data_IF_476960654469
#
_entry.id   IF_476960654469
#
_cell.length_a   1.000
_cell.length_b   1.000
_cell.length_c   1.000
_cell.angle_alpha   90.00
_cell.angle_beta   90.00
_cell.angle_gamma   90.00
#
_symmetry.space_group_name_H-M   'P 1'
#
loop_
_entity.id
_entity.type
_entity.pdbx_description
1 polymer ?
#
# COMPACT_ATOMS: atom_id res chain seq x y z
N UNK A 1 32.35 10.27 -1.19
CA UNK A 1 31.38 10.74 -1.24
C UNK A 1 31.34 11.92 -3.02
N UNK A 2 30.54 12.08 -3.92
CA UNK A 2 30.31 13.12 -4.87
C UNK A 2 30.16 14.68 -3.78
N UNK A 3 30.96 15.57 -4.53
CA UNK A 3 30.98 16.76 -3.91
C UNK A 3 29.54 17.61 -3.36
N UNK A 4 28.36 17.74 -4.34
CA UNK A 4 27.05 18.17 -4.25
C UNK A 4 26.27 17.53 -3.16
N UNK A 5 26.54 15.95 -3.08
CA UNK A 5 26.00 14.96 -2.36
C UNK A 5 26.53 15.41 -0.96
N UNK A 6 27.52 15.45 -0.79
CA UNK A 6 28.54 15.66 0.81
C UNK A 6 27.83 17.64 1.20
N UNK A 7 28.11 18.08 0.27
CA UNK A 7 27.63 19.52 0.72
C UNK A 7 25.91 19.52 0.99
N UNK A 8 25.19 18.80 0.21
CA UNK A 8 23.68 19.08 0.52
C UNK A 8 23.62 18.49 2.22
N UNK A 9 24.67 17.02 2.52
CA UNK A 9 24.30 16.76 3.62
C UNK A 9 24.80 17.57 4.68
N UNK A 10 26.03 18.09 4.56
CA UNK A 10 26.34 19.03 5.59
C UNK A 10 25.20 20.29 6.01
N UNK A 11 24.56 20.87 4.74
CA UNK A 11 23.43 21.75 4.62
C UNK A 11 22.51 21.25 5.70
N UNK A 12 22.05 20.01 5.63
CA UNK A 12 20.70 19.17 6.13
C UNK A 12 21.63 18.96 7.33
N UNK A 13 22.55 19.12 8.40
CA UNK A 13 22.85 18.65 9.23
C UNK A 13 22.76 17.31 9.71
N UNK A 14 23.09 16.59 8.27
CA UNK A 14 23.32 15.22 8.60
C UNK A 14 24.65 14.35 8.26
N UNK A 15 25.30 13.56 9.33
CA UNK A 15 26.65 13.05 8.89
C UNK A 15 26.54 11.90 8.33
N UNK A 16 28.13 11.91 8.06
CA UNK A 16 28.22 10.45 6.88
C UNK A 16 27.98 9.35 7.48
N UNK A 17 28.01 9.32 9.07
CA UNK A 17 27.90 7.95 9.88
C UNK A 17 26.36 7.81 9.89
N UNK A 18 25.31 8.65 9.15
CA UNK A 18 23.88 8.12 9.40
C UNK A 18 23.29 8.07 8.02
N UNK A 19 24.27 7.39 7.22
CA UNK A 19 23.80 6.88 5.53
C UNK A 19 24.59 6.03 5.50
N UNK A 20 23.80 5.30 4.72
CA UNK A 20 24.69 4.32 3.73
C UNK A 20 24.06 4.76 2.26
N UNK A 21 24.92 4.63 1.42
CA UNK A 21 25.38 4.71 -0.28
C UNK A 21 25.76 3.73 -0.79
N UNK A 22 24.64 3.22 -2.47
CA UNK A 22 25.35 2.15 -3.26
C UNK A 22 25.17 2.10 -4.52
N UNK A 23 25.76 2.24 -5.38
CA UNK A 23 26.17 2.91 -6.73
C UNK A 23 26.98 1.60 -7.75
N UNK A 24 26.03 1.27 -8.44
CA UNK A 24 26.99 0.03 -9.27
C UNK A 24 26.28 -0.35 -10.28
N UNK A 25 26.94 -0.29 -11.27
CA UNK A 25 26.96 -0.31 -12.51
C UNK A 25 26.54 -1.82 -12.96
N UNK A 26 25.12 -2.10 -13.56
CA UNK A 26 24.69 -3.55 -13.87
C UNK A 26 26.38 -3.94 -15.02
N UNK A 27 26.48 -5.30 -14.72
CA UNK A 27 27.79 -5.82 -15.44
C UNK A 27 29.10 -5.42 -15.13
N UNK A 28 29.06 -4.51 -13.77
CA UNK A 28 30.55 -4.53 -13.28
C UNK A 28 30.71 -5.41 -12.01
N UNK A 29 32.11 -5.62 -11.83
CA UNK A 29 32.45 -6.27 -10.49
C UNK A 29 32.21 -5.76 -8.98
N UNK A 30 32.15 -4.70 -9.54
CA UNK A 30 32.30 -3.74 -8.32
C UNK A 30 31.56 -2.50 -8.45
N UNK A 31 31.13 -2.04 -6.53
CA UNK A 31 30.27 -0.34 -6.81
C UNK A 31 31.20 0.57 -7.58
N UNK A 32 30.53 1.39 -7.92
CA UNK A 32 31.07 2.74 -8.33
C UNK A 32 31.43 3.41 -7.02
N UNK A 33 30.45 3.71 -5.71
CA UNK A 33 30.23 4.08 -4.48
C UNK A 33 29.95 2.77 -3.53
N UNK A 34 30.10 2.27 -2.41
CA UNK A 34 29.98 2.17 -1.24
C UNK A 34 30.12 2.53 0.05
N UNK A 35 29.41 3.43 0.54
CA UNK A 35 29.92 4.37 1.71
C UNK A 35 28.30 3.85 2.86
N UNK A 36 29.37 3.37 3.80
CA UNK A 36 28.79 2.16 4.99
C UNK A 36 27.86 1.31 4.48
N UNK A 37 28.24 0.92 3.12
CA UNK A 37 27.25 -0.04 2.45
C UNK A 37 26.81 -1.10 3.33
N UNK A 38 27.26 -1.93 4.07
CA UNK A 38 27.20 -3.09 4.77
C UNK A 38 26.23 -2.72 6.35
N UNK A 39 26.13 -1.74 6.52
CA UNK A 39 25.52 -1.19 8.03
C UNK A 39 24.14 -1.63 7.46
N UNK A 40 23.24 -2.17 8.86
CA UNK A 40 21.81 -2.17 8.75
C UNK A 40 21.26 -1.25 9.18
N UNK A 41 20.11 -0.77 8.33
CA UNK A 41 19.46 0.80 8.41
C UNK A 41 18.09 0.05 8.16
N UNK A 42 17.40 1.17 8.75
CA UNK A 42 16.05 1.08 8.08
C UNK A 42 15.53 1.71 7.06
N UNK A 43 15.01 0.98 6.16
CA UNK A 43 14.90 0.65 4.42
C UNK A 43 13.71 2.02 4.41
N UNK A 44 12.82 2.19 5.47
CA UNK A 44 11.18 2.74 5.25
C UNK A 44 11.13 1.60 4.16
N UNK A 45 10.09 2.62 3.20
CA UNK A 45 9.18 1.65 2.07
C UNK A 45 9.78 0.94 1.21
N UNK A 46 11.66 1.45 1.24
CA UNK A 46 12.10 0.79 0.32
C UNK A 46 12.65 -1.07 0.30
N UNK A 47 11.87 -1.28 1.61
CA UNK A 47 11.48 -2.43 1.82
C UNK A 47 10.61 -3.29 0.53
N UNK A 48 9.56 -1.99 0.21
CA UNK A 48 8.25 -3.37 -0.37
C UNK A 48 9.42 -3.79 -1.84
N UNK A 49 10.29 -3.45 -2.45
CA UNK A 49 11.46 -4.16 -3.28
C UNK A 49 11.94 -5.38 -2.92
N UNK A 50 12.34 -6.04 -1.85
CA UNK A 50 12.01 -6.97 -1.49
C UNK A 50 10.43 -8.10 -1.76
N UNK A 51 9.34 -7.30 -1.16
CA UNK A 51 8.33 -8.14 -0.98
C UNK A 51 8.19 -7.92 -2.67
N UNK A 52 7.91 -7.54 -3.05
CA UNK A 52 7.70 -6.94 -4.65
C UNK A 52 8.31 -7.81 -6.07
N UNK A 53 9.57 -7.75 -5.48
CA UNK A 53 10.69 -9.10 -6.43
C UNK A 53 10.29 -10.04 -6.21
N UNK A 54 9.95 -11.00 -4.65
CA UNK A 54 9.96 -12.14 -4.60
C UNK A 54 8.56 -12.78 -4.83
N UNK A 55 7.31 -11.60 -4.60
CA UNK A 55 6.34 -12.12 -5.36
C UNK A 55 6.15 -12.48 -6.90
N UNK A 56 6.87 -11.76 -7.57
CA UNK A 56 6.94 -11.79 -8.77
C UNK A 56 8.02 -13.03 -9.10
N UNK A 57 8.57 -13.30 -8.48
CA UNK A 57 9.42 -14.61 -8.58
C UNK A 57 8.95 -16.21 -8.33
N UNK A 58 7.92 -15.85 -6.90
CA UNK A 58 7.58 -17.08 -6.23
C UNK A 58 6.06 -16.80 -6.88
N UNK A 59 5.07 -15.98 -6.87
CA UNK A 59 3.66 -16.50 -7.44
C UNK A 59 3.56 -16.65 -8.72
N UNK A 60 4.54 -15.53 -9.54
CA UNK A 60 4.38 -15.62 -10.96
C UNK A 60 3.46 -14.08 -11.39
N UNK A 61 4.14 -13.23 -12.31
CA UNK A 61 3.63 -12.01 -12.90
C UNK A 61 1.76 -12.48 -13.08
N UNK A 62 1.56 -13.32 -13.55
CA UNK A 62 0.02 -13.65 -13.93
C UNK A 62 -0.84 -14.65 -12.50
N UNK A 63 -0.58 -14.29 -11.56
CA UNK A 63 -1.05 -14.74 -9.97
C UNK A 63 -2.09 -13.45 -9.84
N UNK A 64 -3.25 -14.57 -9.65
CA UNK A 64 -4.48 -13.60 -8.98
C UNK A 64 -4.73 -14.34 -7.63
N UNK A 65 -5.39 -13.18 -7.01
CA UNK A 65 -6.10 -13.25 -5.44
C UNK A 65 -7.31 -13.63 -6.17
N UNK A 66 -8.55 -14.56 -5.19
CA UNK A 66 -9.54 -14.94 -5.53
C UNK A 66 -10.56 -14.41 -4.28
N UNK A 67 -11.69 -13.63 -4.45
CA UNK A 67 -12.56 -13.75 -3.38
C UNK A 67 -13.64 -14.25 -3.79
N UNK A 68 -14.75 -15.62 -3.11
CA UNK A 68 -15.88 -16.48 -3.21
C UNK A 68 -16.93 -16.02 -2.55
N UNK A 69 -18.47 -16.37 -3.41
CA UNK A 69 -19.35 -15.70 -2.93
C UNK A 69 -20.07 -17.55 -2.73
N UNK A 70 -20.58 -17.87 -1.75
CA UNK A 70 -21.06 -18.75 -1.46
C UNK A 70 -22.80 -18.97 -1.11
N UNK A 71 -23.76 -19.46 -1.66
CA UNK A 71 -24.90 -19.46 -0.57
C UNK A 71 -24.62 -20.89 -0.05
N UNK A 72 -25.40 -20.54 1.38
CA UNK A 72 -25.41 -21.39 2.98
C UNK A 72 -27.01 -21.74 2.93
N UNK A 73 -27.64 -22.38 2.20
CA UNK A 73 -29.25 -22.16 1.79
C UNK A 73 -29.44 -22.59 0.63
N UNK A 74 -30.51 -22.75 0.60
CA UNK A 74 -31.68 -23.13 -0.66
C UNK A 74 -31.95 -21.71 -1.32
N UNK A 75 -31.51 -21.80 -3.04
CA UNK A 75 -32.07 -20.37 -4.13
C UNK A 75 -33.19 -21.31 -4.40
N UNK A 76 -34.28 -20.72 -4.21
CA UNK A 76 -35.76 -20.49 -4.93
C UNK A 76 -36.38 -19.28 -6.03
N UNK A 77 -36.49 -19.74 -7.06
CA UNK A 77 -37.13 -18.64 -7.63
C UNK A 77 -36.12 -16.89 -7.42
N UNK A 78 -35.45 -17.11 -7.12
CA UNK A 78 -33.71 -16.12 -7.23
C UNK A 78 -33.71 -15.71 -5.39
N UNK A 79 -34.50 -16.04 -4.57
CA UNK A 79 -34.66 -16.10 -3.03
C UNK A 79 -33.27 -17.39 -2.39
N UNK A 80 -32.72 -16.31 -2.01
CA UNK A 80 -31.79 -17.22 -0.92
C UNK A 80 -32.15 -17.38 0.25
N UNK A 81 -32.74 -18.62 0.67
CA UNK A 81 -33.32 -19.31 2.10
C UNK A 81 -31.82 -19.58 2.65
N UNK A 82 -31.07 -18.53 3.16
CA UNK A 82 -30.15 -18.83 3.98
C UNK A 82 -29.05 -17.60 4.45
N UNK A 83 -27.89 -17.87 4.61
CA UNK A 83 -26.76 -16.97 4.81
C UNK A 83 -26.31 -16.88 3.15
N UNK A 84 -25.51 -15.69 2.80
CA UNK A 84 -24.55 -15.67 1.91
C UNK A 84 -23.32 -15.24 2.39
N UNK A 85 -22.42 -15.92 2.28
CA UNK A 85 -20.96 -16.18 2.63
C UNK A 85 -20.02 -15.62 1.63
N UNK A 86 -18.93 -14.71 2.19
CA UNK A 86 -18.33 -14.02 1.18
C UNK A 86 -16.59 -14.54 1.97
N UNK A 87 -16.35 -15.25 1.43
CA UNK A 87 -14.80 -15.64 1.89
C UNK A 87 -13.46 -14.96 0.77
N UNK A 88 -13.17 -14.46 1.61
CA UNK A 88 -11.19 -13.43 0.89
C UNK A 88 -10.35 -14.08 0.99
N UNK A 89 -9.38 -14.37 0.25
CA UNK A 89 -8.11 -14.40 0.84
C UNK A 89 -6.97 -13.49 0.16
N UNK A 90 -7.15 -12.57 0.56
CA UNK A 90 -6.07 -11.77 0.63
C UNK A 90 -6.16 -10.72 -0.56
N UNK A 91 -7.16 -10.60 -1.12
CA UNK A 91 -6.90 -9.51 -2.70
C UNK A 91 -6.79 -8.41 -2.17
N UNK A 92 -5.40 -7.99 -2.40
CA UNK A 92 -4.95 -6.62 -2.38
C UNK A 92 -5.85 -5.08 -2.95
N UNK A 93 -6.49 -5.79 -4.18
CA UNK A 93 -7.35 -4.85 -5.13
C UNK A 93 -9.02 -4.88 -5.41
N UNK A 94 -9.44 -5.69 -4.29
CA UNK A 94 -10.93 -5.76 -3.70
C UNK A 94 -11.26 -4.27 -3.40
N UNK A 95 -10.49 -3.27 -4.19
CA UNK A 95 -11.29 -1.64 -3.85
C UNK A 95 -12.50 -1.86 -4.17
N UNK A 96 -13.25 -0.51 -4.08
CA UNK A 96 -14.52 -0.40 -4.47
C UNK A 96 -15.41 -0.88 -5.84
N UNK A 97 -14.44 -0.39 -6.89
CA UNK A 97 -14.91 -0.81 -8.07
C UNK A 97 -14.71 -2.54 -8.25
N UNK A 98 -13.69 -3.28 -8.15
CA UNK A 98 -14.11 -4.34 -8.06
C UNK A 98 -15.12 -4.75 -7.01
N UNK A 99 -15.07 -4.63 -5.71
CA UNK A 99 -16.44 -5.32 -4.54
C UNK A 99 -17.59 -4.38 -5.22
N UNK A 100 -17.73 -3.67 -6.06
CA UNK A 100 -19.36 -3.06 -6.91
C UNK A 100 -19.40 -4.43 -8.02
N UNK A 101 -18.25 -4.66 -8.61
CA UNK A 101 -18.96 -5.80 -9.74
C UNK A 101 -18.88 -6.81 -9.50
N UNK A 102 -18.02 -7.36 -8.08
CA UNK A 102 -18.45 -8.59 -7.68
C UNK A 102 -19.78 -8.78 -7.19
N UNK A 103 -20.69 -7.58 -6.24
CA UNK A 103 -22.22 -7.72 -6.28
C UNK A 103 -22.75 -7.37 -7.29
N UNK A 104 -22.62 -6.77 -8.09
CA UNK A 104 -23.20 -6.97 -9.63
C UNK A 104 -23.25 -8.40 -10.24
N UNK A 105 -22.29 -8.91 -10.25
CA UNK A 105 -22.11 -10.20 -10.45
C UNK A 105 -22.86 -11.48 -10.05
N UNK A 106 -22.94 -11.14 -8.39
CA UNK A 106 -23.78 -12.18 -7.80
C UNK A 106 -25.49 -11.93 -8.29
N UNK A 107 -25.92 -10.55 -8.22
CA UNK A 107 -27.10 -10.22 -9.05
C UNK A 107 -27.05 -10.87 -10.34
N UNK A 108 -26.42 -10.85 -11.24
CA UNK A 108 -26.44 -11.62 -12.52
C UNK A 108 -26.38 -13.37 -12.58
N UNK A 109 -25.92 -14.05 -11.27
CA UNK A 109 -26.37 -15.21 -10.76
C UNK A 109 -27.98 -15.47 -10.60
N UNK A 110 -28.80 -14.24 -10.78
CA UNK A 110 -30.22 -14.60 -10.66
C UNK A 110 -30.90 -14.08 -9.16
N UNK A 111 -29.95 -14.06 -8.63
CA UNK A 111 -30.14 -13.70 -6.85
C UNK A 111 -30.65 -12.40 -6.53
N UNK A 112 -32.02 -12.14 -5.93
CA UNK A 112 -32.87 -11.56 -6.07
C UNK A 112 -32.94 -11.04 -4.66
N UNK A 113 -33.17 -11.89 -3.93
CA UNK A 113 -33.23 -11.72 -2.21
C UNK A 113 -32.50 -12.58 -1.48
N UNK A 114 -31.86 -12.26 -0.21
CA UNK A 114 -31.39 -13.31 0.79
C UNK A 114 -31.95 -12.74 2.49
N UNK A 115 -32.44 -13.88 2.63
CA UNK A 115 -33.68 -13.70 3.63
C UNK A 115 -32.73 -14.57 4.97
N UNK A 116 -31.44 -14.88 5.14
CA UNK A 116 -30.34 -14.82 6.01
C UNK A 116 -29.38 -13.78 6.29
N UNK A 117 -28.31 -14.18 6.35
CA UNK A 117 -27.07 -13.20 7.08
C UNK A 117 -26.01 -13.14 6.02
N UNK A 118 -24.77 -12.25 6.05
CA UNK A 118 -23.88 -11.82 5.22
C UNK A 118 -22.81 -12.52 6.31
N UNK A 119 -22.26 -13.53 6.06
CA UNK A 119 -21.35 -14.33 6.32
C UNK A 119 -19.85 -13.79 6.01
N UNK A 120 -18.75 -13.23 6.69
CA UNK A 120 -17.62 -12.89 6.43
C UNK A 120 -16.74 -13.81 6.67
N UNK A 121 -15.99 -14.92 5.62
CA UNK A 121 -15.01 -15.73 5.93
C UNK A 121 -13.87 -14.90 5.74
N UNK A 122 -12.55 -14.71 7.03
CA UNK A 122 -11.54 -14.19 6.69
C UNK A 122 -10.51 -15.04 7.52
N UNK A 123 -10.79 -16.52 7.55
CA UNK A 123 -10.36 -17.62 7.89
C UNK A 123 -8.82 -17.98 7.12
N UNK A 124 -8.54 -17.50 6.38
CA UNK A 124 -7.35 -17.37 4.91
C UNK A 124 -6.23 -16.99 6.13
N UNK A 125 -5.99 -15.81 6.14
CA UNK A 125 -5.03 -15.17 7.54
C UNK A 125 -4.71 -14.99 8.62
N UNK A 126 -4.16 -15.87 9.33
CA UNK A 126 -3.81 -15.75 10.99
C UNK A 126 -3.07 -14.74 11.10
N UNK A 127 -3.16 -13.45 11.77
CA UNK A 127 -2.49 -12.45 11.95
C UNK A 127 -2.95 -11.21 12.79
N UNK A 128 -2.58 -11.60 13.79
CA UNK A 128 -2.42 -10.55 15.36
C UNK A 128 -2.96 -9.44 15.08
N UNK A 129 -4.48 -8.50 14.94
CA UNK A 129 -4.23 -7.49 15.23
C UNK A 129 -3.60 -6.28 15.64
N UNK A 130 -2.48 -6.48 15.52
CA UNK A 130 -1.32 -5.59 15.71
C UNK A 130 -2.35 -3.91 16.05
N UNK A 131 -1.85 -3.34 17.11
CA UNK A 131 -2.25 -1.76 16.73
C UNK A 131 -1.64 -1.12 16.06
N UNK A 132 -1.64 -1.09 14.55
CA UNK A 132 -1.13 -0.43 13.77
C UNK A 132 -0.58 1.12 14.08
N UNK A 133 -1.54 1.56 14.79
CA UNK A 133 -1.11 3.41 14.90
C UNK A 133 -0.50 3.44 16.69
N UNK A 134 -0.36 2.61 16.98
CA UNK A 134 1.12 2.77 18.16
C UNK A 134 2.28 3.12 18.22
N UNK A 135 2.54 3.44 16.74
CA UNK A 135 4.06 3.77 16.42
C UNK A 135 3.73 5.34 16.09
N UNK A 136 2.99 5.88 15.33
CA UNK A 136 2.68 7.18 15.17
C UNK A 136 1.08 7.90 15.54
N UNK A 137 0.80 7.21 16.32
CA UNK A 137 -0.97 8.20 16.96
C UNK A 137 -2.07 8.22 16.03
N UNK A 138 -1.92 7.57 14.68
CA UNK A 138 -2.58 7.93 13.45
C UNK A 138 -3.99 6.64 13.51
N UNK A 139 -4.49 6.68 14.15
CA UNK A 139 -5.75 5.30 14.51
C UNK A 139 -6.53 5.02 13.18
N UNK A 140 -6.78 6.54 12.74
CA UNK A 140 -7.49 6.31 11.37
C UNK A 140 -7.36 6.95 9.97
N UNK A 141 -5.98 6.43 9.72
CA UNK A 141 -5.28 6.71 8.45
C UNK A 141 -5.25 5.26 7.94
N UNK A 142 -5.59 4.97 6.53
CA UNK A 142 -5.24 4.41 6.29
C UNK A 142 -4.30 3.29 5.69
N UNK A 143 -3.60 3.84 5.69
CA UNK A 143 -2.19 3.40 5.84
C UNK A 143 -1.46 2.47 6.78
N UNK A 144 -2.28 3.06 8.08
CA UNK A 144 -2.16 1.86 9.35
C UNK A 144 -3.09 0.45 9.36
N UNK A 145 -3.84 0.47 8.46
CA UNK A 145 -5.07 -0.55 8.39
C UNK A 145 -4.16 -2.00 8.55
N UNK A 146 -4.82 -2.60 9.21
CA UNK A 146 -4.19 -4.18 9.19
C UNK A 146 -4.63 -5.36 7.77
N UNK A 147 -3.62 -5.75 7.24
CA UNK A 147 -4.27 -6.51 6.36
C UNK A 147 -4.84 -7.95 7.20
N UNK A 148 -5.69 -8.19 6.00
CA UNK A 148 -7.14 -9.03 6.07
C UNK A 148 -7.38 -9.91 4.65
N UNK A 149 -7.96 -10.97 5.25
CA UNK A 149 -7.83 -11.82 4.09
C UNK A 149 -9.14 -11.38 3.43
N UNK A 150 -10.21 -11.03 3.98
CA UNK A 150 -11.27 -9.94 3.07
C UNK A 150 -11.20 -8.25 3.46
N UNK A 151 -10.46 -8.00 3.05
CA UNK A 151 -10.29 -6.54 3.32
C UNK A 151 -10.95 -6.05 2.11
N UNK A 152 -12.43 -5.64 2.49
CA UNK A 152 -13.03 -4.57 0.98
C UNK A 152 -12.35 -3.59 1.51
N UNK A 153 -12.39 -2.60 -0.10
CA UNK A 153 -11.71 -1.32 -0.09
C UNK A 153 -10.99 -0.86 0.53
N UNK A 154 -10.11 -1.63 1.49
CA UNK A 154 -9.07 -1.00 2.97
C UNK A 154 -9.83 -0.57 3.64
N UNK A 155 -11.23 -0.16 3.90
CA UNK A 155 -12.39 -0.39 4.78
C UNK A 155 -12.13 2.18 4.52
N UNK A 156 -12.17 2.04 3.18
CA UNK A 156 -11.76 3.65 3.11
C UNK A 156 -12.89 4.35 3.12
N UNK A 157 -13.07 5.26 3.51
CA UNK A 157 -14.14 6.44 3.09
C UNK A 157 -13.31 7.67 2.92
N UNK A 158 -13.70 8.18 1.50
CA UNK A 158 -12.68 9.17 0.75
C UNK A 158 -13.58 10.35 0.93
N UNK A 159 -13.04 11.63 2.14
CA UNK A 159 -13.57 12.39 1.93
C UNK A 159 -12.74 13.99 0.87
N UNK A 160 -13.74 14.35 -0.26
CA UNK A 160 -13.24 14.97 -1.34
C UNK A 160 -13.51 16.43 -1.06
N UNK A 161 -12.36 17.35 -0.85
CA UNK A 161 -12.38 18.75 -0.42
C UNK A 161 -12.44 19.63 -1.78
N UNK A 162 -13.25 20.62 -2.16
CA UNK A 162 -13.40 21.13 -2.93
C UNK A 162 -13.39 22.70 -2.13
N UNK A 163 -11.90 23.32 -2.35
CA UNK A 163 -12.89 24.68 -2.42
C UNK A 163 -13.82 25.76 -3.33
N UNK A 164 -14.18 26.50 -2.30
CA UNK A 164 -15.54 27.35 -3.16
C UNK A 164 -15.27 28.77 -3.17
N UNK A 165 -14.67 29.63 -3.96
CA UNK A 165 -13.55 30.41 -3.49
C UNK A 165 -14.77 31.76 -3.59
N UNK A 166 -15.94 31.64 -4.73
CA UNK A 166 -16.94 32.56 -4.67
C UNK A 166 -17.70 32.69 -3.16
N UNK A 167 -17.93 31.34 -2.70
CA UNK A 167 -18.89 31.46 -1.30
C UNK A 167 -17.68 31.59 -0.28
N UNK A 168 -16.86 31.30 -0.51
CA UNK A 168 -15.58 31.23 1.18
C UNK A 168 -15.96 29.89 1.48
N UNK A 169 -16.22 28.77 0.43
CA UNK A 169 -16.62 27.80 1.37
C UNK A 169 -15.90 26.71 0.97
N UNK A 170 -15.66 25.32 1.81
CA UNK A 170 -14.98 24.31 1.50
C UNK A 170 -15.96 23.52 1.47
N UNK A 171 -16.32 22.88 -0.12
CA UNK A 171 -17.26 21.51 -0.24
C UNK A 171 -16.47 20.07 0.16
N UNK A 172 -17.51 19.67 1.32
CA UNK A 172 -17.10 18.21 1.48
C UNK A 172 -17.32 17.15 0.97
N UNK A 173 -17.51 16.16 0.12
CA UNK A 173 -17.70 15.09 -0.20
C UNK A 173 -17.54 14.00 0.59
N UNK A 174 -18.46 12.50 1.08
CA UNK A 174 -17.73 11.30 1.12
C UNK A 174 -18.62 10.50 0.30
N UNK A 175 -17.35 9.47 0.53
CA UNK A 175 -17.78 8.56 -0.75
C UNK A 175 -16.74 7.02 -0.13
N UNK A 176 -17.79 5.87 -0.16
CA UNK A 176 -18.98 5.48 0.29
C UNK A 176 -19.62 6.48 1.23
N UNK A 177 -20.56 7.34 1.30
CA UNK A 177 -21.32 7.86 2.34
C UNK A 177 -21.94 6.87 3.29
N UNK A 178 -21.68 6.23 4.37
CA UNK A 178 -22.83 5.54 5.78
C UNK A 178 -24.34 6.30 6.22
N UNK A 179 -24.84 5.42 5.83
CA UNK A 179 -26.14 5.91 6.66
C UNK A 179 -25.93 6.47 8.18
N UNK A 180 -24.67 5.45 8.85
CA UNK A 180 -24.50 5.76 10.75
C UNK A 180 -23.30 7.19 10.40
N UNK A 181 -23.14 7.60 9.35
CA UNK A 181 -21.73 9.10 9.19
C UNK A 181 -22.76 10.28 8.99
N UNK A 182 -22.47 11.05 9.84
CA UNK A 182 -22.53 12.63 9.84
C UNK A 182 -21.70 13.23 9.60
N UNK A 183 -21.13 14.24 9.17
CA UNK A 183 -20.36 15.15 8.89
C UNK A 183 -20.57 16.76 9.25
N UNK A 184 -19.68 17.00 10.29
CA UNK A 184 -19.59 18.53 10.82
C UNK A 184 -18.13 19.06 10.02
N UNK A 185 -18.94 19.63 8.41
CA UNK A 185 -17.73 20.82 7.81
C UNK A 185 -17.57 22.02 8.71
N UNK A 186 -16.86 22.64 9.12
CA UNK A 186 -16.06 23.64 10.22
C UNK A 186 -15.24 24.40 9.80
N UNK A 187 -14.86 23.96 8.57
CA UNK A 187 -13.40 24.47 7.48
C UNK A 187 -13.88 25.66 6.63
N UNK A 188 -12.84 26.54 7.05
CA UNK A 188 -12.61 28.53 6.62
C UNK A 188 -12.06 28.21 5.64
N UNK A 189 -12.05 28.45 3.89
CA UNK A 189 -11.41 28.71 3.43
C UNK A 189 -10.21 29.90 3.62
N UNK A 190 -9.24 29.85 2.80
CA UNK A 190 -7.80 30.99 2.80
C UNK A 190 -7.23 31.31 1.75
N UNK A 191 -6.54 31.92 1.80
CA UNK A 191 -5.72 32.76 0.32
C UNK A 191 -4.09 32.22 0.57
N UNK A 192 -3.84 31.47 1.78
CA UNK A 192 -2.65 30.92 2.15
C UNK A 192 -1.83 29.97 1.09
N UNK A 193 -0.91 29.56 1.34
CA UNK A 193 -0.05 28.56 0.49
C UNK A 193 -0.75 26.75 0.87
N UNK A 194 -0.85 25.77 0.10
CA UNK A 194 -1.48 24.63 0.72
C UNK A 194 -0.40 24.14 1.75
N UNK A 195 0.80 24.11 1.49
CA UNK A 195 1.96 23.19 2.60
C UNK A 195 1.31 22.13 2.72
N UNK A 196 1.74 21.37 4.08
CA UNK A 196 1.29 20.25 4.33
C UNK A 196 -0.37 20.14 4.78
N UNK A 197 -0.91 20.83 4.05
CA UNK A 197 -2.73 20.69 4.44
C UNK A 197 -3.40 19.84 5.55
N UNK A 198 -2.36 18.53 5.30
CA UNK A 198 -3.38 17.26 6.18
C UNK A 198 -2.97 17.58 7.71
N UNK A 199 -1.90 18.01 7.92
CA UNK A 199 -1.38 18.15 9.46
C UNK A 199 -1.60 19.61 9.35
N UNK A 200 -2.67 20.48 9.28
CA UNK A 200 -3.21 21.88 10.08
C UNK A 200 -4.74 21.23 9.83
N UNK A 201 -5.29 20.52 9.39
CA UNK A 201 -6.78 19.77 9.37
C UNK A 201 -6.43 19.19 10.41
N UNK A 202 -7.91 19.45 11.55
CA UNK A 202 -7.98 19.05 12.56
C UNK A 202 -9.04 18.38 12.57
N UNK A 203 -9.00 17.02 13.01
CA UNK A 203 -10.46 15.97 12.68
C UNK A 203 -10.53 15.24 14.00
N UNK A 204 -12.07 15.64 14.23
CA UNK A 204 -12.60 15.34 15.53
C UNK A 204 -13.39 14.01 14.99
N UNK A 205 -13.02 12.91 15.62
CA UNK A 205 -14.73 11.71 15.58
C UNK A 205 -14.67 11.01 16.72
N UNK A 206 -16.22 11.51 16.83
CA UNK A 206 -16.70 10.98 17.70
C UNK A 206 -18.01 9.54 17.51
N UNK A 207 -17.66 8.08 18.33
CA UNK A 207 -18.39 7.45 17.77
C UNK A 207 -19.27 6.99 19.21
N UNK A 208 -20.82 7.32 18.96
CA UNK A 208 -21.67 7.16 19.95
C UNK A 208 -21.89 5.36 19.83
N UNK A 209 -21.99 5.47 21.20
CA UNK A 209 -21.87 3.93 22.00
C UNK A 209 -23.58 3.51 22.24
N UNK A 210 -24.74 3.91 21.65
CA UNK A 210 -25.95 3.85 21.61
C UNK A 210 -26.05 3.02 21.04
N UNK A 211 -27.34 2.38 20.76
CA UNK A 211 -28.44 0.94 19.46
C UNK A 211 -27.85 1.59 18.80
N UNK A 212 -28.07 2.67 17.92
CA UNK A 212 -27.57 2.78 16.73
C UNK A 212 -26.13 3.57 16.54
N UNK A 213 -24.84 2.92 16.07
CA UNK A 213 -23.58 3.56 16.54
C UNK A 213 -24.09 4.79 15.01
N UNK A 214 -23.59 5.62 15.14
CA UNK A 214 -23.52 7.13 14.63
C UNK A 214 -21.98 7.47 15.05
N UNK A 215 -21.24 7.80 13.81
CA UNK A 215 -19.89 8.39 13.85
C UNK A 215 -19.89 9.40 13.42
N UNK A 216 -19.65 10.69 13.92
CA UNK A 216 -19.88 12.42 14.10
C UNK A 216 -18.22 12.23 13.61
N UNK A 217 -17.98 13.12 11.85
CA UNK A 217 -16.85 13.37 12.14
C UNK A 217 -16.74 14.95 11.41
N UNK A 218 -16.03 15.32 12.67
CA UNK A 218 -15.85 17.02 12.37
C UNK A 218 -14.59 17.09 11.89
N UNK A 219 -14.43 17.91 10.68
CA UNK A 219 -13.33 18.83 9.86
C UNK A 219 -13.09 20.16 10.32
N UNK A 220 -12.12 20.73 11.41
CA UNK A 220 -12.01 21.58 11.85
C UNK A 220 -10.47 22.57 11.05
N UNK A 221 -10.55 23.63 11.02
CA UNK A 221 -9.37 24.73 10.71
C UNK A 221 -9.26 25.19 9.30
N UNK A 222 -8.31 25.54 8.67
CA UNK A 222 -8.23 26.26 7.43
C UNK A 222 -7.70 25.87 6.30
N UNK A 223 -8.24 25.93 5.24
CA UNK A 223 -7.91 25.28 3.94
C UNK A 223 -7.78 26.11 2.64
N UNK A 224 -6.56 26.31 2.32
CA UNK A 224 -5.64 27.42 1.57
C UNK A 224 -6.41 26.90 -0.31
N UNK A 225 -7.06 27.88 -0.88
CA UNK A 225 -7.86 27.92 -2.07
C UNK A 225 -6.37 27.77 -2.77
N UNK A 226 -5.36 27.44 -2.60
CA UNK A 226 -4.21 27.53 -3.57
C UNK A 226 -4.10 25.40 -3.39
N UNK A 227 -4.24 25.01 -2.38
CA UNK A 227 -4.21 23.44 -2.39
C UNK A 227 -5.11 22.88 -3.45
N UNK A 228 -6.16 23.64 -3.96
CA UNK A 228 -7.47 22.74 -5.00
C UNK A 228 -8.10 21.52 -4.70
N UNK A 229 -8.53 20.86 -5.16
CA UNK A 229 -9.06 19.62 -4.69
C UNK A 229 -8.27 18.82 -4.20
N UNK A 230 -8.66 17.89 -3.17
CA UNK A 230 -7.42 16.90 -2.25
C UNK A 230 -8.75 15.72 -1.58
N UNK A 231 -8.12 14.78 -1.24
CA UNK A 231 -8.82 13.59 -1.04
C UNK A 231 -8.22 13.49 0.43
N UNK A 232 -9.23 13.01 1.34
CA UNK A 232 -8.36 13.04 2.72
C UNK A 232 -9.14 11.83 2.42
N UNK A 233 -8.46 10.57 3.17
CA UNK A 233 -8.72 8.88 3.47
C UNK A 233 -8.84 8.55 4.84
N UNK A 234 -9.89 8.18 5.39
CA UNK A 234 -10.18 7.42 6.52
C UNK A 234 -10.51 6.16 6.44
N UNK A 235 -10.52 5.30 7.51
CA UNK A 235 -10.76 4.18 7.90
C UNK A 235 -11.56 4.02 9.32
N UNK A 236 -12.84 4.46 9.44
CA UNK A 236 -13.72 4.72 10.66
C UNK A 236 -14.07 3.52 11.46
N UNK A 237 -14.26 2.69 11.00
CA UNK A 237 -14.70 1.33 10.75
C UNK A 237 -14.39 -0.37 10.50
N UNK A 238 -14.75 -0.70 11.69
CA UNK A 238 -14.39 -2.23 11.11
C UNK A 238 -14.69 -3.12 10.30
N UNK A 239 -13.95 -3.93 9.52
CA UNK A 239 -14.36 -4.66 8.51
C UNK A 239 -15.74 -5.37 8.64
N UNK A 240 -15.99 -6.00 9.46
CA UNK A 240 -17.76 -6.49 9.28
C UNK A 240 -18.51 -4.71 9.08
N UNK A 241 -18.18 -4.04 10.05
CA UNK A 241 -19.29 -3.08 9.89
C UNK A 241 -18.91 -2.16 8.17
N UNK A 242 -18.09 -2.27 7.79
CA UNK A 242 -17.60 -1.51 6.70
C UNK A 242 -18.27 -1.95 5.42
N UNK A 243 -18.00 -3.18 5.50
CA UNK A 243 -18.36 -4.73 4.52
C UNK A 243 -19.81 -4.66 4.55
N UNK A 244 -20.64 -4.48 5.64
CA UNK A 244 -22.02 -4.94 5.46
C UNK A 244 -22.48 -4.06 4.57
N UNK A 245 -22.49 -2.44 5.60
CA UNK A 245 -22.56 -1.35 4.54
C UNK A 245 -22.68 -1.36 3.41
N UNK A 246 -21.34 -1.19 2.89
CA UNK A 246 -21.14 -1.19 1.03
C UNK A 246 -21.82 -1.72 0.38
N UNK A 247 -21.95 -3.71 1.32
CA UNK A 247 -22.70 -4.50 0.32
C UNK A 247 -24.08 -4.09 0.14
N UNK A 248 -24.79 -3.36 1.81
CA UNK A 248 -25.86 -3.22 1.60
C UNK A 248 -26.61 -2.48 0.21
N UNK A 249 -25.67 -0.94 0.53
CA UNK A 249 -25.62 0.10 -0.58
C UNK A 249 -25.74 -0.61 -1.95
N UNK A 250 -24.74 -1.49 -2.04
CA UNK A 250 -24.75 -1.62 -3.50
C UNK A 250 -25.15 -2.71 -4.05
N UNK A 251 -26.22 -3.66 -2.93
CA UNK A 251 -26.88 -4.19 -3.26
C UNK A 251 -28.33 -3.94 -3.61
N UNK A 252 -28.77 -3.06 -2.88
CA UNK A 252 -30.06 -2.25 -2.75
C UNK A 252 -30.23 -1.60 -4.08
N UNK A 253 -28.78 -0.30 -4.30
CA UNK A 253 -28.95 0.01 -5.93
C UNK A 253 -29.01 -0.93 -7.03
N UNK A 254 -29.06 -1.86 -6.83
CA UNK A 254 -29.28 -3.17 -7.68
C UNK A 254 -31.01 -3.65 -7.58
N UNK A 255 -32.16 -3.11 -6.79
CA UNK A 255 -33.05 -3.63 -6.31
C UNK A 255 -32.77 -4.94 -6.27
N UNK A 256 -31.91 -5.09 -5.02
CA UNK A 256 -31.57 -6.55 -4.27
C UNK A 256 -32.36 -6.08 -2.87
N UNK A 257 -32.47 -7.43 -2.20
CA UNK A 257 -33.37 -7.33 -1.21
C UNK A 257 -32.75 -8.04 0.07
N UNK A 258 -32.05 -7.15 1.06
CA UNK A 258 -31.60 -7.91 2.23
C UNK A 258 -31.66 -6.40 3.56
N UNK A 259 -32.13 -7.88 4.32
CA UNK A 259 -32.34 -6.99 6.07
C UNK A 259 -31.36 -8.43 7.41
N UNK A 260 -30.77 -8.93 6.27
CA UNK A 260 -29.63 -9.34 7.74
C UNK A 260 -28.66 -8.72 8.09
N UNK A 261 -28.15 -9.67 9.34
CA UNK A 261 -26.87 -8.86 9.64
C UNK A 261 -25.62 -9.51 9.00
N UNK A 262 -24.55 -8.84 9.73
CA UNK A 262 -22.98 -9.57 9.59
C UNK A 262 -23.00 -10.26 10.37
N UNK A 263 -22.37 -11.36 10.68
CA UNK A 263 -21.51 -12.42 10.39
C UNK A 263 -20.06 -12.81 10.75
N UNK A 264 -19.31 -13.32 11.50
CA UNK A 264 -18.01 -13.80 11.02
C UNK A 264 -17.53 -14.89 11.49
N UNK A 265 -17.97 -15.81 10.31
CA UNK A 265 -17.98 -17.23 10.62
C UNK A 265 -16.82 -17.82 9.47
N UNK A 266 -16.75 -19.36 9.40
CA UNK A 266 -15.85 -20.25 8.18
C UNK A 266 -16.95 -20.46 7.27
N UNK A 267 -16.08 -20.65 5.93
CA UNK A 267 -17.05 -21.01 4.93
C UNK A 267 -17.49 -23.01 5.62
N UNK A 268 -18.83 -23.23 5.39
CA UNK A 268 -19.31 -24.47 5.57
C UNK A 268 -18.51 -24.91 4.55
N UNK A 269 -17.90 -26.83 5.03
CA UNK A 269 -17.55 -27.97 3.75
C UNK A 269 -18.15 -28.23 2.93
N UNK A 270 -17.83 -28.60 1.51
CA UNK A 270 -18.53 -28.84 0.23
C UNK A 270 -19.39 -27.77 -0.17
N UNK A 271 -19.71 -26.45 0.14
CA UNK A 271 -20.35 -25.55 -0.88
C UNK A 271 -19.84 -25.14 -1.89
N UNK A 272 -19.97 -24.88 -3.39
CA UNK A 272 -19.90 -24.62 -4.62
C UNK A 272 -19.87 -22.72 -4.37
N UNK A 273 -18.98 -22.37 -4.73
CA UNK A 273 -19.04 -20.97 -5.01
C UNK A 273 -20.45 -20.79 -5.98
N UNK A 274 -21.16 -20.09 -5.70
CA UNK A 274 -21.90 -19.04 -6.55
C UNK A 274 -21.16 -18.37 -7.73
N UNK A 275 -20.07 -17.37 -7.29
CA UNK A 275 -19.51 -16.63 -7.92
C UNK A 275 -18.25 -16.43 -7.44
N UNK A 276 -17.05 -16.50 -8.29
CA UNK A 276 -15.39 -16.20 -8.11
C UNK A 276 -14.99 -15.40 -8.69
N UNK A 277 -14.88 -14.08 -8.12
CA UNK A 277 -13.63 -13.02 -8.59
C UNK A 277 -12.34 -13.05 -8.49
N UNK A 278 -11.65 -12.99 -9.01
CA UNK A 278 -10.26 -12.93 -9.75
C UNK A 278 -9.83 -11.57 -9.53
N UNK A 279 -8.84 -10.92 -8.70
CA UNK A 279 -8.12 -9.66 -9.01
C UNK A 279 -7.40 -9.88 -10.51
N UNK A 280 -7.39 -8.35 -11.03
CA UNK A 280 -6.00 -8.03 -11.33
C UNK A 280 -4.71 -8.89 -11.20
N UNK A 281 -3.77 -9.06 -12.64
CA UNK A 281 -2.69 -9.76 -12.27
C UNK A 281 -1.61 -9.16 -11.27
N UNK A 282 -0.52 -9.75 -10.61
CA UNK A 282 0.55 -9.43 -9.51
C UNK A 282 1.13 -8.37 -10.49
N UNK A 283 1.52 -8.58 -11.74
CA UNK A 283 1.95 -7.34 -12.07
C UNK A 283 1.85 -5.95 -12.33
N UNK A 284 -0.26 -5.87 -12.24
CA UNK A 284 -0.55 -4.61 -12.08
C UNK A 284 -0.72 -4.29 -10.35
N UNK A 285 -0.57 -5.45 -9.59
CA UNK A 285 -0.92 -4.93 -8.25
C UNK A 285 0.48 -4.68 -7.79
N UNK A 286 1.75 -5.45 -8.19
CA UNK A 286 3.34 -4.94 -8.29
C UNK A 286 3.49 -3.02 -8.53
N UNK A 287 3.11 -2.96 -9.71
CA UNK A 287 3.21 -1.62 -9.51
C UNK A 287 1.76 -0.28 -9.21
N UNK A 288 0.78 -0.82 -8.79
CA UNK A 288 0.47 0.06 -7.67
C UNK A 288 1.37 -0.24 -6.12
N UNK A 289 1.54 -1.39 -5.85
CA UNK A 289 2.43 -1.13 -4.38
C UNK A 289 3.95 -0.13 -4.81
N UNK A 290 4.47 -0.02 -5.76
CA UNK A 290 5.68 0.58 -5.86
C UNK A 290 4.91 1.77 -6.52
N UNK A 291 5.06 2.17 -7.27
CA UNK A 291 3.96 3.37 -7.75
C UNK A 291 3.76 4.25 -6.71
N UNK A 292 2.92 4.09 -6.06
CA UNK A 292 2.18 4.52 -4.88
C UNK A 292 2.45 4.68 -3.40
N UNK A 293 3.45 3.51 -3.43
CA UNK A 293 4.22 3.25 -1.92
C UNK A 293 3.00 2.85 -0.93
N UNK A 294 1.94 1.58 -1.66
CA UNK A 294 0.67 1.21 -0.52
C UNK A 294 1.34 -0.17 0.16
N UNK A 295 1.46 0.49 1.27
CA UNK A 295 1.39 -0.44 2.87
C UNK A 295 0.82 -1.36 2.54
N UNK A 296 -0.31 -1.27 2.24
CA UNK A 296 -1.57 -2.49 2.78
C UNK A 296 -1.55 -3.29 1.81
N UNK A 297 -1.27 -3.07 0.29
CA UNK A 297 -1.27 -3.67 -0.72
C UNK A 297 -0.15 -4.74 -0.91
N UNK A 298 1.40 -4.01 0.04
CA UNK A 298 2.32 -5.05 0.15
C UNK A 298 2.63 -5.98 1.25
N UNK A 299 1.40 -5.35 2.36
CA UNK A 299 1.42 -6.36 3.81
C UNK A 299 0.35 -7.67 3.00
N UNK A 300 -0.60 -7.55 2.09
CA UNK A 300 -1.08 -8.58 1.72
C UNK A 300 -0.32 -9.33 0.22
N UNK A 301 0.57 -8.84 -0.13
CA UNK A 301 1.17 -9.61 -0.97
C UNK A 301 2.20 -10.19 0.05
N UNK A 302 2.92 -9.54 0.68
CA UNK A 302 3.36 -10.34 1.80
C UNK A 302 3.02 -11.91 2.60
N UNK A 303 1.88 -11.69 2.95
CA UNK A 303 0.95 -12.78 3.52
C UNK A 303 0.80 -13.48 2.22
N UNK A 304 0.38 -13.30 1.03
CA UNK A 304 0.45 -14.32 0.27
C UNK A 304 1.89 -15.30 -0.28
N UNK A 305 2.88 -14.48 0.07
CA UNK A 305 3.91 -15.21 -0.39
C UNK A 305 3.92 -16.68 0.79
N UNK A 306 3.44 -16.72 2.19
CA UNK A 306 3.47 -17.51 3.40
C UNK A 306 2.71 -18.83 2.27
N UNK A 307 1.83 -18.69 1.25
CA UNK A 307 1.32 -19.95 0.03
C UNK A 307 2.75 -20.75 -0.70
N UNK A 308 3.22 -20.24 -0.59
CA UNK A 308 4.43 -21.07 -1.62
C UNK A 308 4.25 -22.19 -1.68
N UNK A 309 4.81 -22.25 -0.37
CA UNK A 309 4.99 -24.16 0.64
C UNK A 309 4.12 -24.61 1.31
N UNK A 310 3.12 -24.08 1.13
CA UNK A 310 1.57 -24.55 1.86
C UNK A 310 0.98 -25.84 1.45
N UNK A 311 1.06 -26.92 1.32
CA UNK A 311 0.81 -28.37 0.81
C UNK A 311 -0.85 -28.42 1.39
N UNK A 312 -1.21 -28.08 2.31
CA UNK A 312 -2.36 -28.05 2.77
C UNK A 312 -3.13 -27.33 3.32
N UNK A 313 -3.58 -26.18 2.14
CA UNK A 313 -4.34 -24.88 2.78
C UNK A 313 -4.28 -24.39 4.15
N UNK A 314 -3.29 -24.30 4.32
CA UNK A 314 -3.26 -23.45 5.89
C UNK A 314 -3.90 -22.13 6.04
N UNK A 315 -3.88 -21.92 7.05
CA UNK A 315 -4.21 -20.44 7.46
C UNK A 315 -2.87 -19.72 7.08
N UNK A 316 -2.65 -18.74 6.47
CA UNK A 316 -1.45 -17.99 6.17
C UNK A 316 -1.21 -16.75 7.55
N UNK A 317 0.42 -16.88 8.01
CA UNK A 317 0.83 -16.44 8.35
C UNK A 317 2.21 -15.29 8.16
N UNK A 318 2.61 -14.28 8.96
CA UNK A 318 3.83 -13.35 8.75
C UNK A 318 5.08 -14.40 8.87
N UNK A 319 5.29 -15.50 9.62
CA UNK A 319 5.81 -15.79 10.08
C UNK A 319 6.38 -17.28 8.92
N UNK A 320 5.52 -17.93 8.35
CA UNK A 320 5.57 -18.29 6.81
C UNK A 320 6.28 -17.38 5.81
N UNK A 321 5.27 -16.51 5.83
CA UNK A 321 5.80 -15.58 4.97
C UNK A 321 7.49 -15.07 4.73
N UNK A 322 7.87 -14.97 5.88
CA UNK A 322 9.51 -14.76 6.25
C UNK A 322 9.86 -15.93 5.81
N UNK A 323 9.50 -17.12 6.16
CA UNK A 323 10.62 -17.95 5.68
C UNK A 323 10.79 -18.42 4.27
N UNK A 324 9.01 -18.43 3.60
CA UNK A 324 9.56 -18.24 1.97
C UNK A 324 10.61 -17.67 1.47
N UNK A 325 10.52 -15.88 1.87
CA UNK A 325 11.61 -15.33 1.77
C UNK A 325 12.76 -15.46 1.89
N UNK A 326 12.91 -16.18 3.08
CA UNK A 326 14.42 -16.39 3.56
C UNK A 326 14.68 -18.14 2.61
N UNK A 327 13.77 -18.67 2.17
CA UNK A 327 14.56 -19.98 1.01
C UNK A 327 14.68 -19.33 -0.33
N UNK A 328 13.65 -18.19 -0.65
CA UNK A 328 14.03 -17.65 -2.11
C UNK A 328 15.33 -16.91 -1.95
N UNK A 329 15.70 -16.31 -1.10
CA UNK A 329 16.74 -15.68 -0.78
C UNK A 329 18.17 -17.04 -0.84
N UNK A 330 18.39 -18.10 -0.33
CA UNK A 330 18.95 -19.22 0.11
C UNK A 330 19.17 -20.24 -1.58
N UNK A 331 17.95 -20.15 -2.17
CA UNK A 331 17.97 -20.77 -4.07
C UNK A 331 18.86 -19.66 -4.56
N UNK A 332 18.30 -18.65 -4.63
CA UNK A 332 19.19 -17.44 -5.40
C UNK A 332 21.08 -17.62 -4.45
N UNK A 333 21.53 -17.93 -3.80
CA UNK A 333 22.54 -18.17 -3.05
C UNK A 333 22.91 -16.54 -2.74
N UNK A 334 21.75 -15.46 -2.04
CA UNK A 334 22.07 -14.52 -1.38
C UNK A 334 21.64 -14.74 0.17
N UNK A 335 22.76 -14.01 0.89
CA UNK A 335 22.90 -14.22 2.18
C UNK A 335 22.81 -12.83 3.00
N UNK A 336 21.31 -12.06 3.28
CA UNK A 336 21.22 -11.45 3.97
C UNK A 336 21.16 -11.62 5.71
N UNK A 337 22.28 -11.76 6.60
CA UNK A 337 21.96 -11.82 8.02
C UNK A 337 21.28 -10.69 8.32
N UNK A 338 21.46 -9.58 8.15
CA UNK A 338 20.99 -8.10 8.94
C UNK A 338 19.72 -8.04 8.62
N UNK A 339 19.08 -8.49 7.39
CA UNK A 339 17.77 -8.06 7.10
C UNK A 339 16.87 -8.96 8.41
N UNK A 340 15.83 -8.13 8.27
CA UNK A 340 14.47 -7.97 9.27
C UNK A 340 13.43 -7.51 8.51
N UNK A 341 12.61 -8.75 8.53
CA UNK A 341 11.10 -8.05 7.36
C UNK A 341 10.21 -8.72 8.60
N UNK A 342 8.79 -7.60 9.10
CA UNK A 342 7.89 -8.14 9.88
C UNK A 342 6.40 -8.10 9.27
N UNK A 343 6.64 -7.18 8.14
CA UNK A 343 5.15 -7.05 7.54
C UNK A 343 5.59 -6.85 5.98
N UNK A 344 6.51 -6.52 5.64
CA UNK A 344 7.26 -6.79 4.50
C UNK A 344 6.73 -5.12 3.48
N UNK A 345 6.29 -4.26 4.24
CA UNK A 345 5.56 -2.70 3.80
C UNK A 345 6.83 -1.79 4.09
N UNK A 346 7.95 -1.83 5.24
CA UNK A 346 8.96 -1.11 5.23
C UNK A 346 7.90 0.17 6.47
N UNK A 347 6.66 -0.16 6.83
CA UNK A 347 6.09 0.53 7.80
C UNK A 347 7.23 0.17 9.32
N UNK A 348 7.47 -0.60 9.94
CA UNK A 348 7.78 -0.99 10.90
C UNK A 348 9.30 -0.26 11.07
N UNK A 349 9.89 0.25 12.57
CA UNK A 349 10.77 0.69 12.79
C UNK A 349 12.17 -0.23 13.38
N UNK A 350 11.49 -1.66 13.05
CA UNK A 350 12.70 -2.75 13.50
C UNK A 350 12.73 -3.41 12.33
N UNK A 351 12.32 -3.11 11.22
CA UNK A 351 12.37 -3.94 9.72
C UNK A 351 14.13 -2.80 9.70
N UNK A 352 14.88 -3.89 8.97
CA UNK A 352 16.47 -3.56 8.24
C UNK A 352 16.77 -4.09 7.07
N UNK A 353 17.82 -3.49 6.28
CA UNK A 353 18.17 -4.00 5.85
C UNK A 353 19.81 -3.12 4.95
N UNK A 354 20.85 -3.90 4.34
CA UNK A 354 22.06 -3.07 3.92
C UNK A 354 21.94 -2.36 2.71
N UNK A 355 22.78 -1.32 2.05
CA UNK A 355 22.81 -0.83 0.76
C UNK A 355 22.77 -1.80 -0.27
N UNK A 356 24.54 -2.41 0.93
CA UNK A 356 25.03 -3.52 -0.40
C UNK A 356 24.17 -5.00 -0.65
N UNK A 357 22.92 -4.96 0.15
CA UNK A 357 22.29 -5.99 0.04
C UNK A 357 21.39 -5.26 -0.45
N UNK A 358 20.59 -4.62 -0.47
CA UNK A 358 19.48 -4.78 -1.35
C UNK A 358 19.97 -3.55 -2.90
N UNK A 359 21.46 -3.57 -3.16
CA UNK A 359 21.79 -3.49 -4.78
C UNK A 359 21.94 -4.88 -4.98
N UNK A 360 22.83 -5.74 -4.09
CA UNK A 360 22.74 -7.29 -4.27
C UNK A 360 21.33 -7.64 -5.53
N UNK A 361 20.24 -7.60 -4.42
CA UNK A 361 18.65 -7.50 -4.86
C UNK A 361 18.57 -7.05 -6.11
N UNK A 362 18.94 -6.09 -5.94
CA UNK A 362 18.91 -5.05 -7.64
C UNK A 362 19.30 -5.42 -8.94
N UNK A 363 20.66 -6.08 -8.73
CA UNK A 363 21.52 -6.40 -9.39
C UNK A 363 20.67 -7.92 -10.30
N UNK A 364 20.08 -8.88 -9.35
CA UNK A 364 19.45 -10.37 -9.02
C UNK A 364 18.11 -9.83 -10.24
N UNK A 365 17.29 -8.73 -9.70
CA UNK A 365 15.87 -8.19 -10.06
C UNK A 365 16.12 -8.30 -11.60
N UNK A 366 17.30 -7.02 -12.16
CA UNK A 366 17.67 -6.80 -13.66
C UNK A 366 18.00 -7.86 -14.42
N UNK A 367 18.60 -8.87 -13.58
CA UNK A 367 18.70 -10.44 -14.70
C UNK A 367 17.86 -11.44 -14.37
N UNK A 368 16.71 -11.21 -13.91
CA UNK A 368 15.21 -12.37 -13.73
C UNK A 368 14.20 -11.96 -15.16
N UNK A 369 14.05 -13.21 -15.52
CA UNK A 369 12.80 -13.19 -16.44
C UNK A 369 11.67 -12.49 -15.95
N UNK A 370 11.45 -11.78 -14.93
CA UNK A 370 10.70 -10.74 -14.15
C UNK A 370 11.04 -9.26 -14.63
N UNK A 371 11.95 -9.12 -14.89
CA UNK A 371 12.61 -7.64 -14.64
C UNK A 371 11.66 -6.89 -15.56
N UNK A 372 11.03 -7.05 -16.60
CA UNK A 372 10.16 -5.58 -16.87
C UNK A 372 9.15 -5.42 -16.44
N UNK A 373 8.39 -6.17 -15.67
CA UNK A 373 7.36 -6.22 -14.28
C UNK A 373 7.91 -5.23 -13.79
N UNK A 374 9.20 -6.07 -13.10
CA UNK A 374 9.60 -5.15 -11.30
C UNK A 374 9.77 -3.68 -11.64
N UNK A 375 10.71 -3.59 -12.90
CA UNK A 375 11.51 -1.77 -13.43
C UNK A 375 10.20 -1.72 -13.53
N UNK A 376 9.62 -1.43 -14.16
CA UNK A 376 8.07 -1.05 -14.68
C UNK A 376 7.09 -0.35 -14.09
N UNK A 377 7.10 -0.98 -12.72
CA UNK A 377 6.47 -0.69 -11.51
C UNK A 377 7.14 0.05 -10.25
N UNK A 378 8.39 0.69 -10.65
CA UNK A 378 8.50 1.96 -9.87
C UNK A 378 8.52 3.03 -10.01
N UNK A 379 8.04 4.04 -9.93
CA UNK A 379 8.15 5.49 -9.97
C UNK A 379 9.01 6.01 -11.27
N UNK A 380 8.63 6.91 -12.04
CA UNK A 380 9.57 7.26 -12.63
C UNK A 380 9.83 8.94 -12.33
N UNK A 381 11.17 9.05 -12.23
CA UNK A 381 11.47 10.64 -12.05
C UNK A 381 10.77 11.85 -12.61
N UNK A 382 10.05 12.64 -12.50
CA UNK A 382 9.22 13.85 -13.08
C UNK A 382 8.18 12.94 -13.80
N UNK A 383 7.97 11.99 -13.49
CA UNK A 383 6.48 11.82 -13.90
C UNK A 383 5.21 11.18 -13.84
N UNK A 384 5.96 9.70 -12.50
CA UNK A 384 4.70 9.70 -11.56
C UNK A 384 5.14 8.83 -10.34
N UNK A 385 3.88 8.26 -9.82
CA UNK A 385 4.13 8.22 -8.69
C UNK A 385 4.80 8.88 -7.43
N UNK A 386 5.49 8.61 -6.64
CA UNK A 386 6.19 9.17 -5.71
C UNK A 386 7.22 10.11 -5.90
N UNK A 387 7.78 9.88 -7.32
CA UNK A 387 8.77 11.14 -7.97
C UNK A 387 8.04 12.04 -8.65
N UNK A 388 6.88 12.22 -9.61
CA UNK A 388 5.98 13.09 -9.99
C UNK A 388 6.44 14.96 -10.00
N UNK A 389 6.53 14.85 -8.71
CA UNK A 389 6.90 16.28 -8.49
C UNK A 389 8.48 16.65 -8.50
N UNK A 390 9.28 15.43 -8.63
CA UNK A 390 10.54 15.84 -7.98
C UNK A 390 11.27 15.78 -9.32
N UNK A 391 12.77 16.34 -9.65
CA UNK A 391 13.44 16.44 -11.00
C UNK A 391 12.82 17.18 -12.25
N UNK A 392 12.08 17.75 -11.95
CA UNK A 392 11.35 18.28 -13.01
C UNK A 392 12.08 19.37 -14.21
N UNK A 393 11.94 19.07 -15.20
CA UNK A 393 12.57 20.04 -16.41
C UNK A 393 14.43 19.88 -16.26
N UNK A 394 15.01 18.56 -15.25
CA UNK A 394 16.40 18.25 -15.56
C UNK A 394 16.75 17.21 -16.80
N UNK A 395 18.12 17.28 -16.81
CA UNK A 395 18.57 16.22 -17.70
C UNK A 395 18.36 14.52 -17.27
N UNK A 396 17.94 14.06 -16.37
CA UNK A 396 17.28 13.03 -15.36
C UNK A 396 16.06 12.71 -15.49
N UNK A 397 14.60 13.77 -16.45
CA UNK A 397 13.66 13.60 -16.32
C UNK A 397 13.35 12.30 -17.05
N UNK A 398 12.68 10.97 -16.64
CA UNK A 398 12.08 9.88 -17.48
C UNK A 398 13.28 8.98 -16.91
N UNK A 399 14.48 9.43 -16.67
CA UNK A 399 15.42 8.48 -17.11
C UNK A 399 15.70 7.79 -16.03
N UNK A 400 15.00 7.60 -14.74
CA UNK A 400 14.95 7.08 -13.80
C UNK A 400 14.14 6.20 -13.56
N UNK A 401 13.82 5.44 -12.74
CA UNK A 401 12.77 4.26 -12.01
C UNK A 401 13.02 3.96 -10.62
N UNK A 402 12.30 4.50 -9.57
CA UNK A 402 13.17 4.80 -8.07
C UNK A 402 12.06 4.63 -7.17
N UNK A 403 11.98 3.83 -6.25
CA UNK A 403 11.49 3.79 -4.90
C UNK A 403 11.91 4.57 -4.32
N UNK A 404 10.82 5.45 -3.81
CA UNK A 404 10.89 6.42 -2.20
C UNK A 404 10.87 5.32 -0.72
N UNK A 405 11.39 5.89 0.21
CA UNK A 405 10.78 5.78 1.36
C UNK A 405 10.55 6.72 2.31
N UNK A 406 9.98 7.14 3.34
CA UNK A 406 10.00 8.21 4.26
C UNK A 406 9.37 7.29 5.60
N UNK A 407 9.66 7.92 7.05
CA UNK A 407 9.49 7.33 8.11
C UNK A 407 9.84 8.87 9.27
N UNK A 408 9.51 8.88 10.08
CA UNK A 408 10.33 9.98 10.94
C UNK A 408 11.77 9.41 10.85
N UNK A 409 12.43 9.80 11.11
CA UNK A 409 14.19 9.59 11.44
C UNK A 409 14.51 8.51 10.05
N UNK A 410 13.88 8.30 9.12
CA UNK A 410 14.17 7.67 7.97
C UNK A 410 13.88 8.39 6.49
N UNK A 411 14.59 8.42 6.25
CA UNK A 411 14.30 8.70 4.48
C UNK A 411 14.95 7.92 3.48
N UNK A 412 14.57 7.46 2.33
CA UNK A 412 15.53 6.57 1.47
C UNK A 412 15.05 6.58 0.27
N UNK A 413 16.01 6.36 -0.68
CA UNK A 413 15.55 6.11 -2.44
C UNK A 413 16.54 4.74 -3.25
N UNK A 414 15.83 3.73 -3.70
CA UNK A 414 16.74 2.97 -4.15
C UNK A 414 16.03 2.27 -5.62
N UNK A 415 17.00 2.22 -6.64
CA UNK A 415 16.03 1.96 -8.10
C UNK A 415 16.95 2.23 -9.14
N UNK A 416 16.73 2.76 -10.11
CA UNK A 416 17.68 2.45 -11.43
C UNK A 416 18.32 3.61 -12.52
N UNK A 417 19.37 4.37 -12.18
CA UNK A 417 18.96 5.23 -13.21
C UNK A 417 20.26 4.96 -14.30
N UNK A 418 19.47 5.91 -15.99
CA UNK A 418 19.95 5.72 -17.24
C UNK A 418 20.60 6.64 -16.78
N UNK A 419 22.53 6.18 -17.45
CA UNK A 419 22.80 7.62 -17.92
C UNK A 419 23.28 7.85 -19.09
N UNK A 420 24.12 9.11 -19.25
CA UNK A 420 23.94 9.50 -20.56
C UNK A 420 24.77 8.71 -21.91
N UNK A 421 25.29 7.84 -21.61
CA UNK A 421 25.81 6.40 -22.26
C UNK A 421 25.29 5.05 -22.30
N UNK A 422 23.34 5.86 -21.67
CA UNK A 422 22.51 4.76 -21.84
C UNK A 422 22.86 3.22 -20.81
N UNK A 423 23.80 3.68 -20.13
CA UNK A 423 23.88 2.27 -19.11
C UNK A 423 23.13 2.61 -17.74
N UNK A 424 22.81 1.15 -17.29
CA UNK A 424 22.04 0.99 -16.47
C UNK A 424 22.70 1.37 -14.99
N UNK A 425 22.04 1.88 -14.56
CA UNK A 425 23.17 1.86 -13.03
C UNK A 425 22.68 1.97 -11.89
N UNK A 426 22.19 1.28 -10.61
CA UNK A 426 21.40 0.79 -9.61
C UNK A 426 22.15 1.84 -8.39
N UNK A 427 21.09 2.70 -7.71
CA UNK A 427 21.26 3.61 -6.98
C UNK A 427 20.76 3.90 -5.63
N UNK A 428 21.20 3.65 -4.62
CA UNK A 428 20.58 3.32 -3.38
C UNK A 428 21.42 4.10 -2.24
N UNK A 429 20.33 4.69 -1.70
CA UNK A 429 20.87 5.90 -0.61
C UNK A 429 19.61 5.87 0.87
N UNK A 430 20.02 5.39 2.23
CA UNK A 430 19.26 5.10 3.09
C UNK A 430 20.03 6.33 4.31
N UNK A 431 18.81 6.76 4.78
CA UNK A 431 19.41 7.49 5.95
C UNK A 431 18.74 7.28 6.89
N UNK A 432 19.32 7.40 7.98
CA UNK A 432 18.91 7.34 9.30
C UNK A 432 18.86 8.73 10.41
N UNK A 433 18.35 9.04 10.35
CA UNK A 433 18.69 10.29 11.10
C UNK A 433 17.59 11.50 11.17
N UNK A 434 17.40 12.28 12.38
CA UNK A 434 16.35 13.01 13.07
C UNK A 434 16.23 13.94 12.11
N UNK A 435 17.17 14.83 11.17
CA UNK A 435 17.07 15.50 9.98
C UNK A 435 16.92 14.51 8.82
N UNK A 436 16.34 13.65 8.60
CA UNK A 436 16.38 13.05 7.22
C UNK A 436 15.64 13.59 6.41
N UNK A 437 14.28 14.05 6.78
CA UNK A 437 13.42 15.14 5.75
C UNK A 437 14.46 15.92 5.10
N UNK A 438 15.29 16.72 5.71
CA UNK A 438 15.88 17.88 4.98
C UNK A 438 17.16 16.89 4.04
N UNK A 439 17.11 15.73 4.07
CA UNK A 439 17.85 15.17 3.30
C UNK A 439 17.49 14.93 1.19
N UNK A 440 16.54 15.30 0.88
CA UNK A 440 15.69 15.50 -0.18
C UNK A 440 16.93 15.85 -1.48
N UNK A 441 17.48 17.35 -0.77
CA UNK A 441 18.85 18.10 -1.79
C UNK A 441 20.06 17.11 -2.20
N UNK A 442 20.47 15.98 -1.38
CA UNK A 442 21.80 15.26 -1.52
C UNK A 442 21.03 14.07 -1.93
N UNK A 443 20.05 13.53 -1.84
CA UNK A 443 19.06 12.17 -2.82
C UNK A 443 19.66 12.73 -3.86
N UNK A 444 18.54 13.45 -4.13
CA UNK A 444 18.21 14.05 -5.93
C UNK A 444 19.50 14.84 -6.42
N UNK A 445 20.75 15.52 -5.97
CA UNK A 445 21.92 15.24 -6.14
C UNK A 445 22.47 14.26 -6.84
N UNK A 446 22.55 12.99 -5.87
CA UNK A 446 23.23 11.97 -6.12
C UNK A 446 22.57 10.84 -7.08
N UNK A 447 20.92 11.47 -7.43
CA UNK A 447 20.80 10.92 -8.87
C UNK A 447 21.16 11.63 -9.91
N UNK A 448 20.96 13.47 -10.30
CA UNK A 448 21.98 13.55 -10.86
C UNK A 448 22.96 13.32 -11.50
N UNK A 449 24.37 13.31 -10.21
CA UNK A 449 25.42 12.55 -10.60
C UNK A 449 25.89 11.66 -11.05
N UNK A 450 24.77 10.74 -10.67
CA UNK A 450 24.87 9.41 -11.59
C UNK A 450 24.52 9.29 -13.00
N UNK A 451 23.45 10.28 -13.21
CA UNK A 451 22.74 10.47 -14.49
C UNK A 451 24.00 11.33 -15.56
N UNK A 452 24.86 12.07 -14.87
CA UNK A 452 25.37 13.12 -15.60
C UNK A 452 27.14 12.19 -15.76
N UNK A 453 26.94 11.30 -15.26
CA UNK A 453 28.86 10.35 -15.11
C UNK A 453 28.88 10.69 -16.61
N UNK A 454 30.48 10.59 -16.81
CA UNK A 454 30.75 10.30 -18.11
C UNK A 454 30.76 8.99 -18.42
#
# INVERSE_FOLDING_TARGET
MPDPVNQALQQAGIPESAVAIYVHEIGETQPLIAINAKAAMNPASVMKLVTTFAGLELLGPTYTWKTELYANGIIEDGVLQGDLVIKGYGDPKLNLENFWLLVRRLRQTGLREITGNLILDNSYFDVINEDSAAFDGKFYRTYNVSPEALLVNYRMLSFHLTPQPKIKSVRVIIDPLPESLTLSNNLKLTDGECGDWRDILDIDIHASTTEKIRTLVALNGSYATKCGEKNLHLSLHNSSTYTLMLFRQLWEEQNGIFHGRVLTDQTSKGLIPLETHRSPPLAEIVRDINKFSNNIAARQLYLALGSVDAVNNKVMTLTQSNTSIRQWLAIKKLNFPELIMENGSGLSRNERISADHLGQLLINAFQSPVMPEFISSLPIVAIDGTMKERLNDRPITGQAHIKTGLLDNVKSIAGYVLDKLNRRIIVIFIINHSQSRQAQPAMDALLQWVHARP
#
